data_IF_671280747899
#
_entry.id   IF_671280747899
#
_cell.length_a   1.000
_cell.length_b   1.000
_cell.length_c   1.000
_cell.angle_alpha   90.00
_cell.angle_beta   90.00
_cell.angle_gamma   90.00
#
_symmetry.space_group_name_H-M   'P 1'
#
loop_
_entity.id
_entity.type
_entity.pdbx_description
1 polymer ?
#
# COMPACT_ATOMS: atom_id res chain seq x y z
N UNK A 1 -3.98 -19.31 43.70
CA UNK A 1 -3.66 -18.09 42.96
C UNK A 1 -3.48 -18.92 41.06
N UNK A 2 -3.99 -19.65 40.88
CA UNK A 2 -4.15 -20.63 39.88
C UNK A 2 -5.56 -20.23 39.19
N UNK A 3 -6.12 -19.48 39.22
CA UNK A 3 -7.70 -19.55 38.56
C UNK A 3 -7.80 -18.03 37.40
N UNK A 4 -7.07 -17.17 37.74
CA UNK A 4 -6.93 -15.77 37.04
C UNK A 4 -5.90 -16.35 35.54
N UNK A 5 -5.37 -16.82 35.79
CA UNK A 5 -4.06 -17.62 34.48
C UNK A 5 -4.43 -18.01 33.63
N UNK A 6 -5.61 -18.98 33.90
CA UNK A 6 -6.37 -19.45 32.59
C UNK A 6 -7.21 -18.80 32.38
N UNK A 7 -8.17 -17.85 32.49
CA UNK A 7 -8.80 -16.75 32.02
C UNK A 7 -8.11 -15.87 30.92
N UNK A 8 -7.04 -15.30 31.73
CA UNK A 8 -6.41 -14.48 30.36
C UNK A 8 -5.74 -15.38 29.07
N UNK A 9 -5.46 -17.00 29.39
CA UNK A 9 -5.51 -17.85 28.21
C UNK A 9 -6.33 -17.90 27.18
N UNK A 10 -7.57 -17.86 27.83
CA UNK A 10 -8.86 -18.22 26.97
C UNK A 10 -9.31 -16.93 26.29
N UNK A 11 -9.41 -15.81 26.83
CA UNK A 11 -9.45 -14.29 26.29
C UNK A 11 -8.69 -14.36 25.21
N UNK A 12 -7.61 -14.45 25.40
CA UNK A 12 -5.94 -14.26 24.16
C UNK A 12 -6.64 -15.16 22.87
N UNK A 13 -6.94 -16.30 23.38
CA UNK A 13 -7.59 -17.23 22.44
C UNK A 13 -8.20 -17.01 21.29
N UNK A 14 -9.78 -16.10 22.33
CA UNK A 14 -10.71 -15.44 21.49
C UNK A 14 -10.50 -14.69 20.42
N UNK A 15 -9.50 -13.40 21.47
CA UNK A 15 -9.23 -12.44 20.52
C UNK A 15 -8.55 -12.80 19.54
N UNK A 16 -7.50 -13.61 19.38
CA UNK A 16 -6.77 -14.14 18.34
C UNK A 16 -7.91 -14.78 17.17
N UNK A 17 -8.61 -15.61 17.71
CA UNK A 17 -9.41 -16.21 16.97
C UNK A 17 -10.70 -15.35 15.66
N UNK A 18 -11.01 -14.04 16.91
CA UNK A 18 -12.02 -13.53 16.19
C UNK A 18 -10.90 -12.00 15.35
N UNK A 19 -9.73 -11.86 15.61
CA UNK A 19 -9.06 -11.15 14.96
C UNK A 19 -8.42 -11.97 13.47
N UNK A 20 -8.23 -13.25 13.78
CA UNK A 20 -8.14 -14.33 12.33
C UNK A 20 -9.17 -14.17 11.68
N UNK A 21 -10.26 -13.94 12.01
CA UNK A 21 -11.51 -14.10 11.44
C UNK A 21 -12.11 -13.03 10.45
N UNK A 22 -11.79 -11.83 11.10
CA UNK A 22 -11.67 -10.50 10.24
C UNK A 22 -10.79 -10.25 9.80
N UNK A 23 -9.60 -10.74 9.97
CA UNK A 23 -8.60 -11.01 8.70
C UNK A 23 -9.13 -11.43 7.54
N UNK A 24 -9.67 -12.71 7.57
CA UNK A 24 -10.00 -13.23 6.55
C UNK A 24 -11.04 -12.78 5.95
N UNK A 25 -12.18 -12.21 6.71
CA UNK A 25 -12.92 -11.52 5.85
C UNK A 25 -12.93 -9.87 5.26
N UNK A 26 -11.93 -9.58 5.92
CA UNK A 26 -11.03 -8.28 5.61
C UNK A 26 -10.35 -8.67 4.07
N UNK A 27 -9.74 -9.86 3.99
CA UNK A 27 -9.04 -10.09 2.47
C UNK A 27 -9.76 -10.30 1.78
N UNK A 28 -10.90 -11.11 1.97
CA UNK A 28 -11.79 -11.24 1.36
C UNK A 28 -12.68 -10.27 0.52
N UNK A 29 -12.87 -9.56 1.38
CA UNK A 29 -13.47 -8.48 1.13
C UNK A 29 -12.64 -7.23 0.09
N UNK A 30 -11.32 -7.09 0.36
CA UNK A 30 -10.51 -6.78 -0.37
C UNK A 30 -10.03 -7.18 -1.61
N UNK A 31 -10.00 -8.75 -1.66
CA UNK A 31 -9.87 -9.28 -2.82
C UNK A 31 -10.93 -9.41 -3.69
N UNK A 32 -12.06 -9.54 -3.16
CA UNK A 32 -13.54 -9.13 -4.30
C UNK A 32 -13.23 -7.63 -5.20
N UNK A 33 -12.96 -6.43 -3.78
CA UNK A 33 -12.93 -4.85 -4.32
C UNK A 33 -11.76 -4.85 -5.26
N UNK A 34 -10.71 -5.72 -5.24
CA UNK A 34 -9.25 -5.38 -6.06
C UNK A 34 -9.87 -6.01 -7.55
N UNK A 35 -10.49 -7.14 -7.52
CA UNK A 35 -11.14 -8.33 -8.44
C UNK A 35 -11.90 -7.60 -9.23
N UNK A 36 -12.73 -6.99 -8.92
CA UNK A 36 -13.92 -5.87 -10.01
C UNK A 36 -13.92 -4.98 -10.10
N UNK A 37 -12.65 -4.14 -9.56
CA UNK A 37 -12.49 -2.81 -9.89
C UNK A 37 -11.08 -2.34 -10.55
N UNK A 38 -9.71 -3.19 -11.00
CA UNK A 38 -8.83 -3.57 -11.08
C UNK A 38 -8.28 -4.13 -12.38
N UNK A 39 -9.09 -5.15 -12.24
CA UNK A 39 -9.01 -6.57 -13.34
C UNK A 39 -10.33 -6.82 -14.32
N UNK A 40 -10.37 -6.47 -15.05
CA UNK A 40 -11.11 -7.45 -16.22
C UNK A 40 -10.16 -8.17 -16.85
N UNK A 41 -10.66 -9.54 -16.40
CA UNK A 41 -9.89 -11.35 -16.25
C UNK A 41 -9.95 -11.57 -17.77
N UNK A 42 -10.44 -10.49 -18.79
CA UNK A 42 -11.12 -11.16 -19.82
C UNK A 42 -10.36 -10.84 -20.53
N UNK A 43 -8.70 -9.94 -20.37
CA UNK A 43 -7.53 -9.62 -21.26
C UNK A 43 -6.41 -10.16 -20.77
N UNK A 44 -5.65 -10.91 -21.22
CA UNK A 44 -4.38 -11.22 -21.15
C UNK A 44 -3.42 -10.76 -20.30
N UNK A 45 -3.04 -10.58 -18.86
CA UNK A 45 -2.11 -9.47 -18.53
C UNK A 45 -0.59 -9.29 -19.53
N UNK A 46 -0.77 -8.22 -19.59
CA UNK A 46 0.74 -7.79 -20.30
C UNK A 46 1.53 -8.60 -19.72
N UNK A 47 2.52 -8.62 -20.57
CA UNK A 47 4.11 -9.45 -20.38
C UNK A 47 4.52 -8.10 -20.02
N UNK A 48 5.38 -8.16 -18.72
CA UNK A 48 6.59 -6.97 -18.36
C UNK A 48 6.21 -6.31 -16.79
N UNK A 49 6.86 -5.27 -16.79
CA UNK A 49 6.70 -4.56 -15.40
C UNK A 49 5.54 -3.53 -15.64
N UNK A 50 4.69 -3.20 -14.88
CA UNK A 50 3.75 -2.25 -14.62
C UNK A 50 4.49 -0.84 -13.94
N UNK A 51 4.16 0.36 -14.68
CA UNK A 51 4.72 1.29 -13.54
C UNK A 51 2.87 1.60 -13.30
N UNK A 52 2.76 1.96 -11.46
CA UNK A 52 1.74 1.93 -11.03
C UNK A 52 1.73 3.39 -10.24
N UNK A 53 0.89 4.27 -9.73
CA UNK A 53 0.34 4.95 -8.18
C UNK A 53 -0.48 4.60 -7.50
N UNK A 54 -0.08 5.03 -6.20
CA UNK A 54 -1.58 4.81 -5.01
C UNK A 54 -2.23 6.33 -5.14
N UNK A 55 -3.06 6.34 -5.67
CA UNK A 55 -3.56 7.37 -4.99
C UNK A 55 -5.00 7.54 -3.84
N UNK A 56 -5.14 9.17 -3.70
CA UNK A 56 -6.56 8.51 -2.73
C UNK A 56 -7.86 8.66 -3.63
N UNK A 57 -8.40 7.39 -2.78
CA UNK A 57 -9.77 7.47 -3.51
C UNK A 57 -11.10 8.21 -3.18
N UNK A 58 -10.50 9.18 -2.62
CA UNK A 58 -11.30 10.84 -2.72
C UNK A 58 -10.99 11.62 -3.76
N UNK A 59 -10.04 11.83 -3.89
CA UNK A 59 -9.21 12.45 -4.93
C UNK A 59 -8.71 11.98 -5.98
N UNK A 60 -8.33 10.87 -7.07
CA UNK A 60 -7.66 10.30 -8.06
C UNK A 60 -6.18 11.10 -8.53
N UNK A 61 -7.11 12.35 -8.49
CA UNK A 61 -5.74 13.30 -8.82
C UNK A 61 -4.21 13.29 -7.85
N UNK A 62 -4.80 12.80 -6.21
CA UNK A 62 -3.93 13.05 -5.17
C UNK A 62 -3.11 12.14 -5.52
N UNK A 63 -2.25 11.45 -6.28
CA UNK A 63 -1.37 10.60 -6.28
C UNK A 63 -0.09 10.85 -4.92
N UNK A 64 -0.44 9.71 -4.31
CA UNK A 64 0.82 9.90 -3.15
C UNK A 64 2.02 8.51 -3.18
N UNK A 65 1.86 7.80 -4.10
CA UNK A 65 2.81 6.85 -4.18
C UNK A 65 3.15 6.66 -5.96
N UNK A 66 4.12 6.40 -6.01
CA UNK A 66 4.16 5.74 -7.41
C UNK A 66 5.31 4.34 -7.55
N UNK A 67 5.00 3.22 -8.36
CA UNK A 67 5.94 1.98 -8.04
C UNK A 67 6.14 1.19 -8.90
N UNK A 68 6.88 0.12 -9.30
CA UNK A 68 7.04 -0.71 -10.09
C UNK A 68 6.32 -1.97 -10.10
N UNK A 69 5.57 -2.99 -10.81
CA UNK A 69 6.20 -4.57 -10.45
C UNK A 69 5.09 -5.18 -12.01
N UNK A 70 5.81 -6.43 -11.37
CA UNK A 70 5.56 -7.86 -12.63
C UNK A 70 3.54 -8.43 -12.37
N UNK A 71 3.91 -8.07 -10.85
CA UNK A 71 2.38 -8.19 -10.22
C UNK A 71 1.44 -7.55 -9.79
N UNK A 72 0.57 -6.90 -10.52
CA UNK A 72 0.07 -5.36 -9.85
C UNK A 72 -0.85 -5.96 -8.36
N UNK A 73 -2.01 -6.51 -8.69
CA UNK A 73 -3.03 -7.52 -7.89
C UNK A 73 -1.97 -7.76 -6.46
N UNK A 74 -0.84 -8.92 -6.69
CA UNK A 74 -0.29 -8.75 -5.72
C UNK A 74 0.51 -7.94 -5.00
N UNK A 75 0.92 -7.27 -5.44
CA UNK A 75 1.93 -5.67 -5.30
C UNK A 75 0.93 -5.19 -4.05
N UNK A 76 -0.01 -4.87 -4.31
CA UNK A 76 -1.51 -4.11 -4.07
C UNK A 76 -1.82 -4.91 -2.94
N UNK A 77 -2.16 -5.99 -3.15
CA UNK A 77 -2.25 -6.68 -1.53
C UNK A 77 -1.49 -6.91 -0.35
N UNK A 78 0.02 -6.88 -0.72
CA UNK A 78 1.09 -6.67 -0.31
C UNK A 78 1.27 -5.53 0.69
N UNK A 79 0.95 -4.67 -0.31
CA UNK A 79 0.94 -2.86 0.27
C UNK A 79 -0.30 -2.57 1.67
N UNK A 80 -1.23 -3.40 1.49
CA UNK A 80 -2.29 -3.76 2.59
C UNK A 80 -2.07 -4.23 3.48
N UNK A 81 -1.52 -5.55 3.38
CA UNK A 81 -1.00 -6.48 4.02
C UNK A 81 0.20 -5.71 5.21
N UNK A 82 0.85 -5.18 4.97
CA UNK A 82 1.96 -4.49 5.35
C UNK A 82 1.25 -3.73 5.76
N UNK A 83 0.44 -2.93 6.05
CA UNK A 83 0.14 -1.60 6.22
C UNK A 83 -0.74 -2.01 7.80
N UNK A 84 -0.82 -3.61 7.80
CA UNK A 84 -1.49 -4.28 9.01
C UNK A 84 -2.81 -3.22 9.32
N UNK A 85 -4.02 -3.03 8.41
CA UNK A 85 -4.76 -2.64 8.50
C UNK A 85 -6.20 -3.56 9.96
N UNK A 86 -5.95 -4.88 9.94
CA UNK A 86 -6.71 -5.99 11.17
C UNK A 86 -5.84 -5.66 11.94
N UNK A 87 -5.34 -4.78 12.74
CA UNK A 87 -4.37 -4.70 14.01
C UNK A 87 -4.01 -2.76 14.09
N UNK A 88 -5.25 -2.68 14.62
CA UNK A 88 -5.15 -1.04 14.37
C UNK A 88 -4.29 -0.53 15.40
N UNK A 89 -4.12 -1.27 16.81
CA UNK A 89 -3.59 -1.41 17.98
C UNK A 89 -2.24 -1.88 18.31
N UNK A 90 -1.76 -2.69 17.03
CA UNK A 90 -0.42 -3.01 17.06
C UNK A 90 0.42 -2.16 16.40
N UNK A 91 1.89 -1.79 16.83
CA UNK A 91 2.87 -1.47 16.43
C UNK A 91 3.36 -1.96 15.45
N UNK A 92 3.65 -1.82 14.24
CA UNK A 92 3.96 -2.55 12.98
C UNK A 92 5.43 -1.82 12.71
N UNK A 93 5.88 -3.18 12.46
CA UNK A 93 7.68 -2.66 12.90
C UNK A 93 8.41 -2.19 11.29
N UNK A 94 7.39 -1.32 10.90
CA UNK A 94 8.02 -0.14 9.75
C UNK A 94 7.31 1.39 10.82
N UNK A 95 7.01 1.50 11.65
CA UNK A 95 6.77 2.33 12.62
C UNK A 95 8.52 2.52 12.05
N UNK A 96 9.64 2.24 12.84
CA UNK A 96 11.06 2.04 12.86
C UNK A 96 11.85 2.24 11.39
N UNK A 97 11.20 2.42 10.08
CA UNK A 97 11.36 2.54 9.37
C UNK A 97 10.73 3.66 8.63
N UNK A 98 12.06 4.76 8.70
CA UNK A 98 11.49 6.08 8.10
C UNK A 98 11.16 6.05 6.68
N UNK A 99 12.18 5.13 5.95
CA UNK A 99 10.94 4.92 4.23
C UNK A 99 10.09 4.64 4.04
N UNK A 100 9.53 3.94 4.94
CA UNK A 100 8.51 2.67 4.80
C UNK A 100 7.09 3.78 5.39
N UNK A 101 7.45 3.72 6.75
CA UNK A 101 6.11 4.89 7.37
C UNK A 101 5.69 5.78 7.11
N UNK A 102 5.64 6.99 5.97
CA UNK A 102 4.68 7.33 5.67
C UNK A 102 4.11 6.85 4.92
N UNK A 103 3.55 6.08 4.00
CA UNK A 103 3.44 5.55 2.84
C UNK A 103 2.24 4.48 3.40
N UNK A 104 2.93 3.66 4.97
CA UNK A 104 1.88 2.85 5.67
C UNK A 104 1.26 3.35 6.72
N UNK A 105 1.32 4.68 7.45
CA UNK A 105 0.96 5.54 8.01
C UNK A 105 -0.43 6.01 6.98
N UNK A 106 -0.22 6.37 6.13
CA UNK A 106 -1.14 6.97 4.94
C UNK A 106 -2.31 6.10 5.06
N UNK A 107 -2.06 4.89 4.41
CA UNK A 107 -2.56 3.61 4.06
C UNK A 107 -3.48 3.44 5.50
N UNK A 108 -3.02 3.27 6.87
CA UNK A 108 -4.16 3.13 7.57
C UNK A 108 -4.99 4.06 8.25
N UNK A 109 -3.93 5.77 7.48
CA UNK A 109 -5.30 6.70 8.30
C UNK A 109 -6.53 6.64 6.94
N UNK A 110 -6.29 6.54 6.09
CA UNK A 110 -7.46 6.09 5.12
C UNK A 110 -8.16 5.15 5.72
N UNK A 111 -7.77 3.70 6.25
CA UNK A 111 -8.94 3.15 6.77
C UNK A 111 -9.32 3.22 7.89
N UNK A 112 -8.37 4.19 8.77
CA UNK A 112 -9.30 4.25 9.77
C UNK A 112 -10.48 5.77 9.69
N UNK A 113 -10.14 6.29 8.84
CA UNK A 113 -11.11 7.59 8.41
C UNK A 113 -12.64 7.01 7.19
N UNK A 114 -12.70 5.76 7.69
CA UNK A 114 -14.39 5.17 6.94
C UNK A 114 -13.97 4.16 5.65
N UNK A 115 -12.96 2.99 6.55
CA UNK A 115 -12.84 1.95 5.82
C UNK A 115 -12.12 2.37 4.56
N UNK A 116 -11.34 3.32 3.66
CA UNK A 116 -11.38 3.42 2.58
C UNK A 116 -9.90 2.68 2.10
N UNK A 117 -9.87 2.03 1.25
CA UNK A 117 -8.25 2.09 0.36
C UNK A 117 -7.78 2.66 -0.30
N UNK A 118 -6.39 3.09 -0.65
CA UNK A 118 -5.84 3.28 -1.80
C UNK A 118 -6.49 3.31 -3.34
N UNK A 119 -6.18 3.61 -4.01
CA UNK A 119 -6.58 3.40 -5.58
C UNK A 119 -5.31 3.02 -5.81
N UNK A 120 -4.89 2.05 -6.49
CA UNK A 120 -4.27 1.44 -7.59
C UNK A 120 -4.50 2.44 -9.12
N UNK A 121 -3.87 2.82 -9.55
CA UNK A 121 -3.73 3.20 -10.77
C UNK A 121 -2.31 2.71 -12.17
N UNK A 122 -2.77 1.77 -13.03
CA UNK A 122 -1.84 1.52 -13.74
C UNK A 122 -1.29 2.55 -14.81
N UNK A 123 -0.26 3.01 -15.10
CA UNK A 123 -0.16 3.86 -16.08
C UNK A 123 0.52 3.32 -17.44
N UNK A 124 1.42 2.02 -17.01
CA UNK A 124 1.76 1.60 -18.31
C UNK A 124 2.38 0.51 -18.33
N UNK A 125 2.75 -0.53 -19.00
CA UNK A 125 3.73 -1.82 -19.03
C UNK A 125 4.78 -1.39 -19.77
N UNK A 126 6.46 -1.90 -19.56
CA UNK A 126 7.78 -2.02 -20.09
C UNK A 126 8.16 -3.11 -20.10
N UNK A 127 9.07 -3.70 -20.95
CA UNK A 127 9.37 -4.84 -21.53
C UNK A 127 10.51 -5.64 -20.18
N UNK A 128 11.16 -4.27 -20.03
CA UNK A 128 12.42 -4.77 -19.23
C UNK A 128 12.53 -3.79 -17.91
N UNK A 129 13.26 -4.46 -17.15
CA UNK A 129 13.43 -3.97 -15.28
C UNK A 129 13.89 -2.99 -15.29
N UNK A 130 15.04 -2.40 -16.33
CA UNK A 130 15.94 -1.55 -16.76
C UNK A 130 14.57 0.11 -16.82
N UNK A 131 14.09 -0.12 -17.88
CA UNK A 131 13.34 0.76 -18.52
C UNK A 131 11.90 0.88 -17.32
N UNK A 132 11.47 -0.23 -16.71
CA UNK A 132 10.46 0.29 -15.39
C UNK A 132 11.46 0.62 -14.63
N UNK A 133 12.76 0.95 -13.99
CA UNK A 133 13.09 1.70 -13.20
C UNK A 133 13.37 2.81 -13.90
N UNK A 134 13.87 3.37 -15.04
CA UNK A 134 13.72 4.54 -15.92
C UNK A 134 12.32 5.38 -15.71
N UNK A 135 11.49 4.25 -15.96
CA UNK A 135 9.62 5.14 -15.96
C UNK A 135 9.56 5.54 -14.71
N UNK A 136 9.99 4.32 -13.90
CA UNK A 136 8.54 4.96 -12.01
C UNK A 136 9.60 6.14 -11.57
N UNK A 137 11.13 6.69 -12.04
CA UNK A 137 11.37 7.66 -11.47
C UNK A 137 11.68 9.00 -12.52
N UNK A 138 10.70 9.04 -13.94
CA UNK A 138 10.48 9.93 -14.22
C UNK A 138 8.87 10.36 -14.04
N UNK A 139 8.34 9.42 -13.72
CA UNK A 139 6.54 9.21 -12.75
C UNK A 139 6.64 10.54 -11.59
N UNK A 140 8.02 9.49 -10.84
CA UNK A 140 8.49 10.26 -9.29
C UNK A 140 8.54 11.86 -9.66
N UNK A 141 9.66 11.92 -10.50
CA UNK A 141 10.15 13.57 -10.69
C UNK A 141 9.14 14.34 -11.27
N UNK A 142 8.54 13.78 -12.03
CA UNK A 142 6.84 14.45 -12.94
C UNK A 142 6.32 14.93 -11.38
N UNK A 143 5.53 14.26 -11.23
CA UNK A 143 4.82 14.55 -10.06
C UNK A 143 5.37 15.37 -8.93
N UNK A 144 6.62 15.00 -9.02
CA UNK A 144 7.54 16.27 -7.81
C UNK A 144 7.18 17.68 -8.58
N UNK A 145 7.84 17.55 -9.68
CA UNK A 145 7.43 19.09 -10.70
C UNK A 145 6.16 19.44 -10.41
N UNK A 146 5.23 18.58 -10.20
CA UNK A 146 3.41 19.47 -10.55
C UNK A 146 3.02 19.75 -8.56
N UNK A 147 4.12 19.76 -7.68
CA UNK A 147 4.12 19.80 -6.03
C UNK A 147 2.78 18.84 -5.45
N UNK A 148 3.33 17.28 -5.97
CA UNK A 148 2.24 16.36 -5.92
C UNK A 148 2.46 15.56 -4.25
N UNK A 149 2.30 15.61 -3.60
CA UNK A 149 2.54 15.46 -1.75
C UNK A 149 3.07 13.32 -2.00
N UNK A 150 4.03 13.01 -2.51
CA UNK A 150 4.14 11.58 -3.01
C UNK A 150 5.20 11.33 -1.54
N UNK A 151 4.99 10.01 -1.00
CA UNK A 151 5.41 9.24 -0.03
C UNK A 151 7.04 8.57 -0.18
N UNK A 152 7.25 8.56 -1.66
CA UNK A 152 8.50 8.24 -2.40
C UNK A 152 9.41 8.29 -1.52
N UNK A 153 10.29 7.39 -1.21
CA UNK A 153 11.62 7.93 -0.85
C UNK A 153 12.48 9.04 -0.97
N UNK A 154 12.84 8.62 -2.62
CA UNK A 154 13.61 9.91 -3.18
C UNK A 154 13.19 11.08 -2.85
N UNK A 155 12.08 11.76 -2.74
CA UNK A 155 11.75 12.93 -2.19
C UNK A 155 12.60 13.67 -1.34
N UNK A 156 13.66 13.07 -1.04
CA UNK A 156 14.80 13.42 0.33
C UNK A 156 16.44 13.55 -0.52
N UNK A 157 16.11 13.22 -1.45
CA UNK A 157 17.38 12.89 -2.45
C UNK A 157 17.40 14.36 -3.40
N UNK A 158 16.04 14.49 -3.57
CA UNK A 158 15.90 15.25 -4.80
C UNK A 158 15.51 17.13 -4.20
N UNK A 159 14.53 16.71 -2.69
CA UNK A 159 15.12 17.95 -2.04
C UNK A 159 16.42 18.98 -2.32
N UNK A 160 17.33 17.83 -1.51
CA UNK A 160 18.86 17.92 -1.28
C UNK A 160 19.67 18.86 -2.88
N UNK A 161 19.12 17.97 -3.53
CA UNK A 161 19.93 18.33 -4.95
C UNK A 161 19.50 20.22 -5.64
N UNK A 162 18.14 20.32 -5.23
CA UNK A 162 17.32 21.78 -5.78
C UNK A 162 17.87 22.97 -4.94
N UNK A 163 18.38 22.32 -3.44
CA UNK A 163 18.67 23.20 -2.62
C UNK A 163 20.19 23.74 -2.54
N UNK A 164 20.88 23.52 -3.85
CA UNK A 164 22.25 23.60 -3.73
C UNK A 164 22.07 24.22 -4.96
N UNK A 165 21.40 24.53 -5.69
CA UNK A 165 21.72 25.50 -7.00
C UNK A 165 20.93 26.84 -6.38
#
# INVERSE_FOLDING_TARGET
>A
MLYVSAERAGLNRLVKFLAMSTQTELTRRIGRHVDRELFDDSRLAPIGTAIYSLADPRELRLIRYVGQTAAPRRRFLQHLRTARLWLPDELPWWVLQPKLRPLYEWIRALHRDGERLPTMVIHSWVATQQAARLAERTWIHESLAKQLPLLNVEREILGRQMALI
#
